data_IF_548704956994
#
_entry.id   IF_548704956994
#
_cell.length_a   1.000
_cell.length_b   1.000
_cell.length_c   1.000
_cell.angle_alpha   90.00
_cell.angle_beta   90.00
_cell.angle_gamma   90.00
#
_symmetry.space_group_name_H-M   'P 1'
#
loop_
_entity.id
_entity.type
_entity.pdbx_description
1 polymer ?
#
# COMPACT_ATOMS: atom_id res chain seq x y z
N UNK A 1 -12.86 69.88 35.14
CA UNK A 1 -12.11 68.36 35.76
C UNK A 1 -12.32 67.45 34.82
N UNK A 2 -13.58 67.68 34.58
CA UNK A 2 -14.34 66.60 34.17
C UNK A 2 -13.46 66.34 32.54
N UNK A 3 -13.15 67.04 31.51
CA UNK A 3 -12.54 67.00 29.93
C UNK A 3 -11.42 66.27 29.78
N UNK A 4 -10.30 66.26 31.08
CA UNK A 4 -8.66 65.54 31.34
C UNK A 4 -8.77 64.41 31.97
N UNK A 5 -9.99 63.95 32.52
CA UNK A 5 -10.68 62.31 32.80
C UNK A 5 -10.48 61.75 31.36
N UNK A 6 -11.71 62.67 30.60
CA UNK A 6 -12.04 61.59 29.80
C UNK A 6 -11.28 61.74 28.02
N UNK A 7 -10.41 62.81 28.28
CA UNK A 7 -9.12 62.74 27.47
C UNK A 7 -8.29 61.25 27.97
N UNK A 8 -7.87 61.50 29.06
CA UNK A 8 -6.58 60.42 29.37
C UNK A 8 -7.51 59.12 29.25
N UNK A 9 -9.21 58.37 29.39
CA UNK A 9 -9.72 57.43 28.62
C UNK A 9 -9.87 57.14 27.38
N UNK A 10 -9.95 58.27 26.76
CA UNK A 10 -9.79 57.77 25.69
C UNK A 10 -8.44 57.85 24.90
N UNK A 11 -7.17 58.48 25.35
CA UNK A 11 -6.01 57.75 25.07
C UNK A 11 -5.67 56.15 25.06
N UNK A 12 -6.12 55.97 26.63
CA UNK A 12 -6.08 54.52 26.77
C UNK A 12 -6.78 53.30 25.99
N UNK A 13 -7.98 53.96 25.61
CA UNK A 13 -8.86 53.00 24.42
C UNK A 13 -8.14 52.72 23.12
N UNK A 14 -7.51 54.38 23.13
CA UNK A 14 -6.57 54.29 21.35
C UNK A 14 -5.27 53.43 21.18
N UNK A 15 -4.66 53.34 22.65
CA UNK A 15 -3.64 52.67 23.03
C UNK A 15 -3.80 51.14 23.08
N UNK A 16 -4.82 50.56 23.34
CA UNK A 16 -5.78 49.24 23.36
C UNK A 16 -6.09 49.06 21.74
N UNK A 17 -6.67 49.71 21.29
CA UNK A 17 -7.23 49.39 20.19
C UNK A 17 -6.10 49.23 18.83
N UNK A 18 -4.97 50.00 19.13
CA UNK A 18 -3.72 50.01 18.50
C UNK A 18 -2.56 48.74 18.99
N UNK A 19 -2.80 48.30 19.89
CA UNK A 19 -2.28 46.36 20.48
C UNK A 19 -2.68 45.70 19.57
N UNK A 20 -3.91 45.80 20.01
CA UNK A 20 -5.25 44.71 18.99
C UNK A 20 -5.16 45.46 17.92
N UNK A 21 -4.70 45.63 16.98
CA UNK A 21 -4.57 46.09 15.67
C UNK A 21 -3.19 45.10 15.21
N UNK A 22 -2.00 45.53 15.95
CA UNK A 22 -0.77 44.97 15.85
C UNK A 22 -0.69 43.63 16.18
N UNK A 23 -1.71 43.07 16.65
CA UNK A 23 -1.62 41.53 17.10
C UNK A 23 -2.36 40.97 16.47
N UNK A 24 -3.28 41.35 15.77
CA UNK A 24 -4.30 41.43 14.57
C UNK A 24 -3.20 41.39 13.26
N UNK A 25 -2.34 41.97 12.91
CA UNK A 25 -1.80 42.05 12.18
C UNK A 25 -0.62 41.19 11.86
N UNK A 26 0.55 40.70 12.75
CA UNK A 26 1.34 39.89 13.29
C UNK A 26 0.82 37.96 12.75
N UNK A 27 -0.64 38.40 13.18
CA UNK A 27 -1.32 36.99 13.37
C UNK A 27 -1.50 36.73 11.55
N UNK A 28 -1.76 37.52 10.65
CA UNK A 28 -2.25 37.71 9.50
C UNK A 28 -0.65 37.59 9.09
N UNK A 29 0.23 37.67 9.40
CA UNK A 29 1.26 37.47 8.71
C UNK A 29 1.78 36.07 8.63
N UNK A 30 1.57 35.53 10.19
CA UNK A 30 1.50 34.21 10.31
C UNK A 30 0.85 32.79 9.28
N UNK A 31 -0.63 33.67 9.22
CA UNK A 31 -1.03 32.93 8.27
C UNK A 31 -1.27 32.94 6.84
N UNK A 32 -0.92 34.11 5.96
CA UNK A 32 -0.98 34.03 5.09
C UNK A 32 0.28 32.99 4.37
N UNK A 33 1.49 32.58 5.03
CA UNK A 33 2.48 31.86 4.39
C UNK A 33 1.37 30.36 4.21
N UNK A 34 1.12 29.58 5.68
CA UNK A 34 0.37 28.79 5.43
C UNK A 34 -0.82 28.33 4.60
N UNK A 35 -1.78 29.68 4.28
CA UNK A 35 -2.59 29.52 3.47
C UNK A 35 -2.43 29.30 2.11
N UNK A 36 -1.10 29.65 1.77
CA UNK A 36 -0.31 29.71 0.56
C UNK A 36 0.06 27.88 0.16
N UNK A 37 0.58 27.91 1.60
CA UNK A 37 1.10 25.84 1.37
C UNK A 37 -0.35 25.71 1.26
N UNK A 38 -0.92 25.70 2.05
CA UNK A 38 -2.32 24.77 1.60
C UNK A 38 -2.87 24.60 0.40
N UNK A 39 -3.26 25.94 -0.42
CA UNK A 39 -3.34 26.41 -1.71
C UNK A 39 -2.78 25.11 -3.06
N UNK A 40 -1.01 25.48 -2.38
CA UNK A 40 -0.40 24.94 -3.20
C UNK A 40 -0.33 22.88 -3.06
N UNK A 41 -0.50 22.73 -1.91
CA UNK A 41 -0.70 21.57 -1.56
C UNK A 41 -2.10 20.77 -2.36
N UNK A 42 -3.22 21.44 -2.37
CA UNK A 42 -4.46 20.95 -2.57
C UNK A 42 -4.06 21.04 -4.50
N UNK A 43 -3.51 21.86 -4.86
CA UNK A 43 -3.22 22.24 -6.41
C UNK A 43 -2.17 20.48 -6.89
N UNK A 44 -1.27 20.39 -5.98
CA UNK A 44 -0.34 18.63 -5.98
C UNK A 44 -1.28 18.01 -6.30
N UNK A 45 -2.13 17.43 -4.90
CA UNK A 45 -2.88 16.47 -4.62
C UNK A 45 -3.86 16.17 -6.30
N UNK A 46 -4.75 17.64 -6.30
CA UNK A 46 -5.59 17.51 -7.70
C UNK A 46 -4.64 16.93 -8.85
N UNK A 47 -3.61 17.25 -9.32
CA UNK A 47 -2.50 16.62 -10.17
C UNK A 47 -2.52 15.45 -10.24
N UNK A 48 -2.17 15.04 -9.04
CA UNK A 48 -1.91 13.71 -9.04
C UNK A 48 -2.75 12.81 -8.68
N UNK A 49 -4.12 13.27 -8.72
CA UNK A 49 -5.60 12.94 -9.00
C UNK A 49 -5.72 12.53 -10.43
N UNK A 50 -5.03 13.24 -10.86
CA UNK A 50 -5.84 13.82 -12.70
C UNK A 50 -4.95 12.79 -13.43
N UNK A 51 -3.42 12.74 -12.45
CA UNK A 51 -2.34 11.25 -13.29
C UNK A 51 -3.11 10.35 -12.93
N UNK A 52 -3.20 10.17 -12.31
CA UNK A 52 -3.53 8.54 -11.78
C UNK A 52 -4.90 8.21 -12.36
N UNK A 53 -6.24 9.36 -12.75
CA UNK A 53 -7.17 8.99 -13.34
C UNK A 53 -6.45 8.49 -15.09
N UNK A 54 -5.70 9.92 -15.43
CA UNK A 54 -5.21 9.17 -16.97
C UNK A 54 -4.62 7.77 -17.12
N UNK A 55 -3.42 7.52 -16.28
CA UNK A 55 -3.06 6.28 -16.13
C UNK A 55 -4.12 5.44 -16.15
N UNK A 56 -5.04 4.91 -15.45
CA UNK A 56 -5.79 4.38 -15.22
C UNK A 56 -6.80 3.87 -16.53
N UNK A 57 -7.34 5.05 -17.35
CA UNK A 57 -7.49 4.76 -18.50
C UNK A 57 -6.84 4.47 -19.46
N UNK A 58 -5.54 4.84 -19.37
CA UNK A 58 -4.74 4.43 -20.97
C UNK A 58 -4.55 2.74 -20.35
N UNK A 59 -4.56 2.56 -18.75
CA UNK A 59 -4.74 0.62 -18.46
C UNK A 59 -6.13 0.26 -19.16
N UNK A 60 -6.86 0.17 -18.86
CA UNK A 60 -8.21 0.01 -18.97
C UNK A 60 -8.45 0.25 -20.95
N UNK A 61 -7.60 0.57 -21.30
CA UNK A 61 -8.07 0.59 -22.91
C UNK A 61 -6.94 -0.18 -23.63
N UNK A 62 -5.79 -0.45 -22.63
CA UNK A 62 -4.90 -1.77 -23.21
C UNK A 62 -5.66 -2.87 -23.11
N UNK A 63 -6.32 -3.27 -21.70
CA UNK A 63 -6.66 -4.21 -21.67
C UNK A 63 -8.00 -4.61 -22.57
N UNK A 64 -8.61 -3.34 -22.62
CA UNK A 64 -9.25 -3.59 -23.85
C UNK A 64 -8.91 -4.40 -25.28
N UNK A 65 -8.17 -3.73 -25.68
CA UNK A 65 -7.19 -4.10 -26.56
C UNK A 65 -6.91 -5.81 -27.05
N UNK A 66 -6.46 -6.26 -25.65
CA UNK A 66 -6.08 -7.34 -25.37
C UNK A 66 -7.06 -8.64 -25.67
N UNK A 67 -7.97 -7.86 -24.88
CA UNK A 67 -9.24 -8.79 -24.87
C UNK A 67 -9.93 -8.46 -26.45
N UNK A 68 -10.17 -8.19 -27.02
CA UNK A 68 -10.38 -7.83 -28.04
C UNK A 68 -9.61 -8.22 -29.32
N UNK A 69 -8.49 -8.66 -29.27
CA UNK A 69 -7.18 -9.71 -29.78
C UNK A 69 -7.38 -10.97 -29.33
N UNK A 70 -7.21 -11.16 -28.48
CA UNK A 70 -7.69 -12.32 -28.17
C UNK A 70 -9.28 -13.13 -28.74
N UNK A 71 -10.12 -12.33 -28.71
CA UNK A 71 -11.43 -12.75 -29.40
C UNK A 71 -11.56 -12.96 -30.73
N UNK A 72 -10.74 -11.92 -31.50
CA UNK A 72 -10.43 -11.87 -32.90
C UNK A 72 -9.46 -13.41 -33.53
N UNK A 73 -8.72 -13.78 -32.74
CA UNK A 73 -7.53 -14.64 -32.46
C UNK A 73 -8.70 -15.70 -32.67
N UNK A 74 -9.52 -15.98 -31.43
CA UNK A 74 -10.67 -16.88 -30.83
C UNK A 74 -11.79 -17.50 -32.36
N UNK A 75 -11.51 -16.13 -32.74
CA UNK A 75 -12.74 -16.76 -34.35
C UNK A 75 -12.14 -17.29 -35.57
N UNK A 76 -11.01 -16.38 -35.43
CA UNK A 76 -9.54 -17.52 -36.56
C UNK A 76 -9.69 -18.80 -36.36
N UNK A 77 -9.32 -19.21 -35.10
CA UNK A 77 -9.19 -20.64 -34.78
C UNK A 77 -10.65 -21.34 -35.22
N UNK A 78 -11.65 -20.67 -35.06
CA UNK A 78 -13.20 -21.30 -35.34
C UNK A 78 -13.04 -21.28 -36.55
N UNK A 79 -12.75 -20.36 -37.74
CA UNK A 79 -13.46 -20.32 -38.76
C UNK A 79 -12.66 -21.50 -39.57
N UNK A 80 -11.10 -21.05 -38.87
CA UNK A 80 -10.26 -22.18 -39.38
C UNK A 80 -10.63 -24.03 -39.12
N UNK A 81 -11.27 -24.13 -38.51
CA UNK A 81 -11.63 -25.89 -38.24
C UNK A 81 -12.39 -25.90 -39.38
N UNK A 82 -13.29 -24.77 -39.11
CA UNK A 82 -14.41 -25.39 -40.56
C UNK A 82 -14.01 -25.28 -42.01
N UNK A 83 -13.03 -24.36 -42.00
CA UNK A 83 -12.36 -24.59 -44.07
C UNK A 83 -10.89 -24.94 -44.44
N UNK A 84 -10.05 -25.41 -43.48
CA UNK A 84 -8.80 -24.80 -43.86
C UNK A 84 -8.45 -26.35 -44.52
N UNK A 85 -7.25 -25.83 -44.88
CA UNK A 85 -6.14 -26.75 -46.13
C UNK A 85 -4.97 -26.69 -45.76
N UNK A 86 -4.16 -28.33 -46.29
CA UNK A 86 -3.07 -29.05 -45.72
C UNK A 86 -1.93 -27.76 -45.51
N UNK A 87 -1.58 -26.60 -46.51
CA UNK A 87 -0.73 -25.54 -46.63
C UNK A 87 -1.14 -24.36 -45.78
N UNK A 88 -2.28 -24.21 -45.19
CA UNK A 88 -2.75 -23.18 -44.35
C UNK A 88 -2.40 -23.42 -42.73
N UNK A 89 -2.24 -25.12 -42.48
CA UNK A 89 -1.88 -25.04 -41.19
C UNK A 89 -0.65 -24.89 -40.38
N UNK A 90 0.84 -25.31 -41.68
CA UNK A 90 1.93 -24.96 -40.98
C UNK A 90 2.32 -23.25 -40.80
N UNK A 91 1.90 -22.55 -41.55
CA UNK A 91 1.47 -20.95 -41.02
C UNK A 91 0.64 -20.81 -40.22
N UNK A 92 -0.11 -21.60 -39.36
CA UNK A 92 -1.02 -21.59 -38.51
C UNK A 92 -0.15 -21.61 -37.38
N UNK A 93 0.12 -23.15 -37.54
CA UNK A 93 1.23 -23.32 -36.12
C UNK A 93 2.42 -22.50 -35.75
N UNK A 94 2.96 -21.75 -36.70
CA UNK A 94 4.00 -21.08 -36.42
C UNK A 94 3.49 -19.63 -36.20
N UNK A 95 2.16 -19.29 -36.47
CA UNK A 95 1.30 -18.21 -35.50
C UNK A 95 1.17 -18.84 -33.99
N UNK A 96 0.72 -19.76 -33.32
CA UNK A 96 0.25 -19.70 -32.40
C UNK A 96 1.89 -19.98 -31.34
N UNK A 97 2.70 -20.93 -32.34
CA UNK A 97 4.24 -20.31 -31.37
C UNK A 97 4.72 -18.91 -30.99
N UNK A 98 4.77 -18.65 -32.13
CA UNK A 98 4.68 -16.91 -31.92
C UNK A 98 4.15 -16.17 -30.69
N UNK A 99 2.92 -16.47 -30.92
CA UNK A 99 1.90 -16.30 -29.90
C UNK A 99 2.23 -16.58 -28.49
N UNK A 100 2.59 -18.35 -28.14
CA UNK A 100 2.92 -18.42 -27.08
C UNK A 100 4.57 -17.99 -26.21
N UNK A 101 5.11 -18.06 -27.62
CA UNK A 101 6.51 -16.95 -26.64
C UNK A 101 5.97 -15.55 -26.76
N UNK A 102 5.50 -15.03 -27.17
CA UNK A 102 5.05 -13.31 -26.98
C UNK A 102 4.47 -13.07 -25.46
N UNK A 103 3.59 -14.50 -25.06
CA UNK A 103 3.04 -14.32 -23.82
C UNK A 103 3.93 -14.51 -22.67
N UNK A 104 5.23 -15.53 -23.15
CA UNK A 104 6.13 -16.05 -22.29
C UNK A 104 7.49 -14.81 -21.85
N UNK A 105 7.15 -14.21 -23.00
CA UNK A 105 8.26 -12.63 -22.88
C UNK A 105 7.23 -11.53 -21.81
N UNK A 106 6.21 -11.75 -22.50
CA UNK A 106 5.22 -10.91 -21.35
C UNK A 106 4.78 -10.93 -19.87
N UNK A 107 5.15 -12.25 -19.88
CA UNK A 107 4.98 -13.12 -18.38
C UNK A 107 6.38 -12.51 -17.49
N UNK A 108 7.23 -12.87 -18.26
CA UNK A 108 8.86 -12.52 -17.82
C UNK A 108 8.98 -11.15 -17.85
N UNK A 109 8.56 -9.96 -18.34
CA UNK A 109 8.72 -8.92 -18.11
C UNK A 109 8.15 -8.24 -17.28
N UNK A 110 6.51 -8.74 -17.00
CA UNK A 110 5.68 -8.12 -15.52
C UNK A 110 6.32 -8.86 -14.25
N UNK A 111 7.00 -10.22 -14.33
CA UNK A 111 7.75 -10.50 -12.89
C UNK A 111 8.77 -9.70 -12.58
N UNK A 112 9.49 -9.51 -13.68
CA UNK A 112 10.89 -8.31 -13.39
C UNK A 112 10.16 -6.74 -13.29
N UNK A 113 9.19 -6.29 -13.28
CA UNK A 113 8.36 -5.25 -13.27
C UNK A 113 7.89 -4.93 -11.75
N UNK A 114 7.19 -6.20 -11.61
CA UNK A 114 6.38 -6.77 -10.17
C UNK A 114 7.73 -6.77 -9.34
N UNK A 115 9.03 -7.41 -9.32
CA UNK A 115 10.12 -7.47 -8.68
C UNK A 115 10.52 -6.24 -8.49
N UNK A 116 10.97 -4.93 -9.42
CA UNK A 116 11.25 -3.67 -9.20
C UNK A 116 10.00 -2.91 -8.34
N UNK A 117 9.48 -3.27 -8.63
CA UNK A 117 7.71 -2.37 -7.95
C UNK A 117 7.83 -2.92 -6.62
N UNK A 118 8.28 -4.05 -6.12
CA UNK A 118 8.49 -4.91 -5.25
C UNK A 118 9.55 -4.05 -4.27
N UNK A 119 11.25 -4.22 -5.20
CA UNK A 119 11.97 -3.99 -4.30
C UNK A 119 11.93 -2.69 -3.60
N UNK A 120 10.71 -1.47 -3.83
CA UNK A 120 10.74 -0.47 -3.43
C UNK A 120 9.91 0.19 -2.37
N UNK A 121 9.56 -1.11 -2.13
CA UNK A 121 8.42 -1.46 -0.76
C UNK A 121 8.76 -2.19 0.21
N UNK A 122 9.77 -3.02 -0.38
CA UNK A 122 10.40 -3.94 1.04
C UNK A 122 10.97 -2.99 1.66
N UNK A 123 9.93 -2.54 2.86
CA UNK A 123 10.23 -2.93 3.83
C UNK A 123 11.17 -3.89 4.09
N UNK A 124 12.70 -4.19 4.37
CA UNK A 124 13.12 -5.52 4.73
C UNK A 124 12.34 -5.96 5.71
N UNK A 125 11.53 -6.55 5.91
CA UNK A 125 10.91 -6.69 7.15
C UNK A 125 11.76 -7.60 8.19
N UNK A 126 12.76 -6.77 8.74
CA UNK A 126 13.24 -7.29 10.05
C UNK A 126 12.26 -7.95 11.01
N UNK A 127 11.44 -7.45 10.93
CA UNK A 127 9.97 -7.99 11.85
C UNK A 127 9.25 -9.76 11.08
N UNK A 128 9.81 -10.06 10.16
CA UNK A 128 9.58 -11.08 9.37
C UNK A 128 10.31 -12.28 9.90
N UNK A 129 11.32 -11.83 10.17
CA UNK A 129 12.43 -12.98 10.65
C UNK A 129 12.67 -12.94 12.28
N UNK A 130 11.77 -11.86 12.83
CA UNK A 130 12.13 -11.82 14.60
C UNK A 130 10.73 -11.84 15.02
N UNK A 131 10.51 -12.31 16.03
CA UNK A 131 9.43 -12.01 16.91
C UNK A 131 8.71 -10.59 17.78
N UNK A 132 7.73 -10.32 16.85
CA UNK A 132 6.95 -9.17 17.33
C UNK A 132 6.91 -8.70 18.80
N UNK A 133 7.34 -10.07 19.78
CA UNK A 133 6.57 -10.18 21.29
C UNK A 133 8.05 -9.47 21.80
N UNK A 134 9.18 -10.27 21.51
CA UNK A 134 10.53 -10.25 22.05
C UNK A 134 11.58 -9.80 21.29
N UNK A 135 11.40 -9.60 20.10
CA UNK A 135 12.00 -8.75 19.01
C UNK A 135 13.41 -9.41 18.37
N UNK A 136 13.16 -10.91 19.04
CA UNK A 136 14.32 -11.83 18.59
C UNK A 136 14.19 -12.15 17.59
N UNK A 137 15.17 -12.91 16.78
CA UNK A 137 15.51 -13.80 15.38
C UNK A 137 14.63 -15.11 15.68
N UNK A 138 13.83 -15.34 14.79
CA UNK A 138 13.93 -17.15 14.64
C UNK A 138 14.54 -18.15 13.95
N UNK A 139 14.83 -18.94 14.59
CA UNK A 139 15.73 -19.94 15.10
C UNK A 139 15.34 -21.74 15.13
N UNK A 140 15.65 -22.71 14.67
CA UNK A 140 15.44 -24.15 14.43
C UNK A 140 14.96 -24.39 16.02
N UNK A 141 15.29 -24.00 17.04
CA UNK A 141 15.64 -24.50 18.53
C UNK A 141 14.49 -23.70 19.42
N UNK A 142 14.86 -22.78 20.21
CA UNK A 142 14.00 -22.19 20.90
C UNK A 142 12.79 -21.00 20.31
N UNK A 143 13.98 -20.36 19.39
CA UNK A 143 12.95 -19.22 18.86
C UNK A 143 11.90 -20.00 17.23
N UNK A 144 11.51 -20.74 17.69
CA UNK A 144 10.59 -21.63 16.89
C UNK A 144 10.01 -21.01 16.04
N UNK A 145 8.97 -20.81 15.10
CA UNK A 145 8.29 -19.28 14.81
C UNK A 145 6.44 -20.27 14.53
N UNK A 146 6.04 -20.28 15.50
CA UNK A 146 4.54 -20.57 15.51
C UNK A 146 3.62 -19.63 15.17
N UNK A 147 2.50 -20.04 14.64
CA UNK A 147 1.39 -19.43 13.77
C UNK A 147 0.46 -19.99 14.58
N UNK A 148 -0.20 -18.75 14.82
CA UNK A 148 -1.81 -18.76 15.59
C UNK A 148 -2.81 -18.94 14.32
N UNK A 149 -3.90 -19.33 15.08
CA UNK A 149 -4.94 -19.75 14.57
C UNK A 149 -5.88 -18.53 13.29
N UNK A 150 -5.35 -16.73 14.27
CA UNK A 150 -5.46 -15.99 12.95
C UNK A 150 -4.70 -15.47 11.73
N UNK A 151 -3.49 -16.38 11.89
CA UNK A 151 -2.21 -16.61 11.12
C UNK A 151 -1.55 -15.47 11.36
N UNK A 152 -1.21 -14.90 12.52
CA UNK A 152 -0.21 -14.25 12.96
C UNK A 152 0.93 -14.96 13.81
N UNK A 153 2.69 -14.89 13.53
CA UNK A 153 3.42 -15.90 13.79
C UNK A 153 4.29 -15.22 15.29
N UNK A 154 4.63 -16.03 15.96
CA UNK A 154 5.17 -15.87 17.35
C UNK A 154 6.67 -16.82 17.68
N UNK A 155 7.21 -16.76 18.61
CA UNK A 155 8.50 -17.49 18.55
C UNK A 155 7.74 -18.41 19.81
N UNK A 156 7.94 -19.85 19.89
CA UNK A 156 8.02 -20.80 20.92
C UNK A 156 7.79 -20.12 22.22
N UNK A 157 9.07 -19.73 22.62
CA UNK A 157 9.19 -19.47 23.86
C UNK A 157 8.19 -18.09 24.25
N UNK A 158 7.65 -17.67 23.63
CA UNK A 158 6.52 -16.09 23.83
C UNK A 158 5.30 -17.28 23.35
N UNK A 159 5.05 -18.22 22.88
CA UNK A 159 3.56 -18.45 22.97
C UNK A 159 3.33 -19.69 24.15
N UNK A 160 4.69 -20.11 24.70
CA UNK A 160 4.61 -20.76 26.42
C UNK A 160 4.21 -20.15 27.42
N UNK A 161 4.48 -18.63 26.99
CA UNK A 161 4.63 -17.36 27.77
C UNK A 161 3.13 -16.72 28.44
N UNK A 162 2.62 -17.21 27.04
CA UNK A 162 1.47 -16.55 26.62
C UNK A 162 0.29 -18.02 27.15
N UNK A 163 0.18 -19.24 27.13
CA UNK A 163 -0.27 -20.46 27.45
C UNK A 163 0.04 -19.91 28.64
N UNK A 164 1.00 -20.13 29.70
CA UNK A 164 1.13 -20.35 31.30
C UNK A 164 0.33 -19.37 31.71
N UNK A 165 -0.46 -18.18 31.27
CA UNK A 165 -1.60 -17.12 31.62
C UNK A 165 -2.72 -17.45 31.73
N UNK A 166 -3.17 -18.83 30.85
CA UNK A 166 -4.47 -18.50 30.41
C UNK A 166 -4.49 -20.16 30.03
N UNK A 167 -3.75 -20.81 30.28
CA UNK A 167 -4.03 -22.29 29.47
C UNK A 167 -3.98 -22.08 27.37
N UNK A 168 -4.79 -23.73 27.28
CA UNK A 168 -4.43 -23.49 25.96
C UNK A 168 -5.49 -22.57 24.75
N UNK A 169 -5.99 -21.39 25.36
CA UNK A 169 -6.49 -20.24 24.86
C UNK A 169 -6.20 -18.94 25.16
N UNK A 170 -5.44 -18.47 24.12
CA UNK A 170 -4.90 -17.30 24.48
C UNK A 170 -5.43 -16.23 23.12
N UNK A 171 -4.84 -14.96 23.52
CA UNK A 171 -6.09 -13.75 23.00
C UNK A 171 -4.16 -12.88 21.76
N UNK A 172 -4.68 -13.26 20.69
CA UNK A 172 -3.65 -13.17 20.12
C UNK A 172 -2.95 -11.38 19.78
N UNK A 173 -1.69 -11.49 20.38
CA UNK A 173 -1.16 -9.84 20.87
C UNK A 173 -1.68 -9.01 19.84
N UNK A 174 -1.33 -9.22 18.24
CA UNK A 174 -1.35 -8.59 17.00
C UNK A 174 -2.80 -8.13 16.62
N UNK A 175 -4.08 -9.02 16.66
CA UNK A 175 -5.32 -8.61 16.32
C UNK A 175 -6.34 -8.60 17.99
N UNK A 176 -6.01 -9.48 18.77
CA UNK A 176 -7.17 -9.71 19.79
C UNK A 176 -8.39 -10.77 19.97
N UNK A 177 -7.42 -11.48 18.73
CA UNK A 177 -8.78 -12.71 18.07
C UNK A 177 -8.35 -14.04 19.25
N UNK A 178 -9.29 -14.73 19.58
CA UNK A 178 -9.22 -16.09 20.71
C UNK A 178 -8.47 -16.91 19.65
N UNK A 179 -7.37 -17.43 19.85
CA UNK A 179 -6.10 -18.81 19.42
C UNK A 179 -6.45 -19.87 20.48
N UNK A 180 -6.64 -21.34 19.84
CA UNK A 180 -5.76 -22.23 20.46
C UNK A 180 -4.63 -22.81 20.18
N UNK A 181 -3.72 -22.91 21.14
CA UNK A 181 -2.29 -23.17 21.36
C UNK A 181 -1.89 -24.52 20.80
N UNK A 182 -3.20 -25.42 20.67
CA UNK A 182 -2.83 -26.74 20.81
C UNK A 182 -2.22 -27.23 19.52
N UNK A 183 -2.24 -26.48 18.09
CA UNK A 183 -1.63 -27.29 17.03
C UNK A 183 -1.20 -25.62 16.38
N UNK A 184 -0.70 -24.59 17.25
CA UNK A 184 0.10 -24.29 16.10
C UNK A 184 1.15 -24.32 15.18
N UNK A 185 1.10 -24.30 13.95
CA UNK A 185 2.20 -24.74 13.31
C UNK A 185 2.81 -24.13 12.72
N UNK A 186 4.79 -24.59 12.50
CA UNK A 186 5.45 -23.81 12.40
C UNK A 186 5.96 -23.11 10.96
N UNK A 187 5.89 -21.52 10.82
CA UNK A 187 5.92 -21.07 9.82
C UNK A 187 7.27 -21.19 9.14
N UNK A 188 7.41 -22.34 7.92
CA UNK A 188 8.77 -22.84 7.80
C UNK A 188 9.34 -21.49 6.22
N UNK A 189 8.18 -20.41 6.37
CA UNK A 189 8.70 -19.47 5.32
C UNK A 189 9.50 -18.15 6.09
N UNK A 190 9.21 -18.10 7.27
CA UNK A 190 10.25 -17.70 8.42
C UNK A 190 11.20 -18.14 8.40
N UNK A 191 11.95 -19.22 8.80
CA UNK A 191 13.06 -20.03 8.77
C UNK A 191 13.81 -19.88 7.95
N UNK A 192 13.43 -20.24 6.69
CA UNK A 192 14.42 -20.92 5.57
C UNK A 192 14.45 -19.89 4.65
N UNK A 193 15.25 -18.40 5.26
CA UNK A 193 15.39 -17.48 4.55
C UNK A 193 16.91 -16.86 5.28
#
# INVERSE_FOLDING_TARGET
MSTARTNTTIAALKAKIDKTRKAIELRKSYLEPLEKEHEEAKLRVNKATEDKKRILKNHAARMRGMKNSKQNFQRQLQNKRQNGTTSQNEKFHAQIEAKRKETRERRDEFLKLKAKAQTGSVQTNRDAMSCGICLENYDNDEKLPKVLDCGHTICLVCLDSLEKSNGHLVSCPFCREKCSTRNCPTNLLTLNK
#
